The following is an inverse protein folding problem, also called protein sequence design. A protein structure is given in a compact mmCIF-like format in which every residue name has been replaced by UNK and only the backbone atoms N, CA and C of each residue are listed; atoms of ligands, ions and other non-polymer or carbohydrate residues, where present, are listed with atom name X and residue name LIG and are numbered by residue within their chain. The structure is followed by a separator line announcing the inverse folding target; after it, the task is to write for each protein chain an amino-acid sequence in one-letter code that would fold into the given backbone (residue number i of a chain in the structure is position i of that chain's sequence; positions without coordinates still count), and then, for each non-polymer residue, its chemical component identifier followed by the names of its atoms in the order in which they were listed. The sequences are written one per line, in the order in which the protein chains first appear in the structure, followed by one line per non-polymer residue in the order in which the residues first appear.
data_IF_358140948243
#
_entry.id   IF_358140948243
#
_cell.length_a   1.000
_cell.length_b   1.000
_cell.length_c   1.000
_cell.angle_alpha   90.00
_cell.angle_beta   90.00
_cell.angle_gamma   90.00
#
_symmetry.space_group_name_H-M   'P 1'
#
loop_
_entity.id
_entity.type
_entity.pdbx_description
1 polymer ?
#
# COMPACT_ATOMS: atom_id res chain seq x y z
N UNK A 1 2.02 -21.52 -23.15
CA UNK A 1 3.34 -20.99 -22.01
C UNK A 1 2.18 -20.90 -20.77
N UNK A 2 1.89 -19.57 -20.75
CA UNK A 2 0.73 -18.91 -19.76
C UNK A 2 -0.33 -19.67 -19.37
N UNK A 3 -1.41 -20.24 -20.34
CA UNK A 3 -2.78 -20.39 -20.46
C UNK A 3 -2.48 -21.70 -19.42
N UNK A 4 -1.67 -22.94 -19.81
CA UNK A 4 -1.68 -24.23 -19.06
C UNK A 4 -1.58 -23.70 -17.72
N UNK A 5 -1.01 -23.06 -17.14
CA UNK A 5 -0.87 -22.70 -15.99
C UNK A 5 -1.97 -22.27 -14.81
N UNK A 6 -2.95 -21.28 -15.69
CA UNK A 6 -4.22 -21.14 -14.81
C UNK A 6 -4.89 -22.13 -14.82
N UNK A 7 -4.84 -23.17 -15.88
CA UNK A 7 -5.62 -24.38 -15.32
C UNK A 7 -5.45 -25.55 -14.12
N UNK A 8 -4.36 -25.62 -13.84
CA UNK A 8 -3.67 -25.87 -12.62
C UNK A 8 -4.33 -25.74 -11.30
N UNK A 9 -4.65 -26.82 -10.88
CA UNK A 9 -5.94 -26.51 -9.39
C UNK A 9 -5.37 -25.69 -8.27
N UNK A 10 -3.82 -25.43 -8.50
CA UNK A 10 -2.75 -24.77 -7.17
C UNK A 10 -3.38 -23.51 -7.97
N UNK A 11 -3.04 -22.81 -8.92
CA UNK A 11 -3.40 -21.39 -9.73
C UNK A 11 -4.59 -21.25 -9.42
N UNK A 12 -5.37 -21.87 -9.95
CA UNK A 12 -7.11 -21.04 -10.54
C UNK A 12 -6.87 -20.65 -8.66
N UNK A 13 -7.14 -21.82 -7.72
CA UNK A 13 -7.71 -20.67 -6.34
C UNK A 13 -6.98 -19.68 -6.36
N UNK A 14 -5.34 -19.15 -6.36
CA UNK A 14 -5.01 -18.12 -6.19
C UNK A 14 -5.28 -17.30 -7.04
N UNK A 15 -5.93 -17.13 -8.72
CA UNK A 15 -6.41 -16.49 -9.53
C UNK A 15 -7.99 -16.18 -8.61
N UNK A 16 -8.48 -16.31 -8.17
CA UNK A 16 -9.33 -16.60 -7.54
C UNK A 16 -9.46 -15.63 -6.21
N UNK A 17 -8.54 -15.93 -5.19
CA UNK A 17 -8.01 -14.66 -4.58
C UNK A 17 -7.69 -13.64 -4.53
N UNK A 18 -7.08 -13.66 -5.77
CA UNK A 18 -6.76 -12.42 -6.12
C UNK A 18 -7.22 -11.24 -6.56
N UNK A 19 -8.47 -11.69 -7.10
CA UNK A 19 -9.96 -10.29 -7.41
C UNK A 19 -10.20 -9.49 -6.27
N UNK A 20 -9.96 -10.35 -5.21
CA UNK A 20 -10.37 -10.00 -4.16
C UNK A 20 -9.50 -9.02 -3.47
N UNK A 21 -8.33 -9.41 -3.50
CA UNK A 21 -7.11 -8.44 -2.99
C UNK A 21 -6.72 -7.08 -4.08
N UNK A 22 -7.17 -7.58 -5.40
CA UNK A 22 -6.48 -6.37 -6.16
C UNK A 22 -8.05 -5.41 -5.70
N UNK A 23 -9.16 -5.80 -5.38
CA UNK A 23 -10.35 -4.67 -5.17
C UNK A 23 -10.07 -4.12 -3.91
N UNK A 24 -9.64 -5.20 -2.96
CA UNK A 24 -9.12 -4.48 -1.16
C UNK A 24 -7.98 -3.31 -1.40
N UNK A 25 -7.05 -3.44 -2.32
CA UNK A 25 -5.75 -2.84 -2.96
C UNK A 25 -6.36 -1.57 -3.71
N UNK A 26 -7.27 -1.33 -4.67
CA UNK A 26 -7.91 -0.18 -4.82
C UNK A 26 -9.06 0.49 -3.86
N UNK A 27 -9.78 -0.30 -3.26
CA UNK A 27 -10.21 0.34 -2.30
C UNK A 27 -9.23 1.22 -1.01
N UNK A 28 -8.38 1.05 -0.87
CA UNK A 28 -7.29 0.98 0.10
C UNK A 28 -6.43 2.46 -0.69
N UNK A 29 -6.28 2.14 -1.97
CA UNK A 29 -5.72 3.42 -2.86
C UNK A 29 -7.02 4.73 -2.81
N UNK A 30 -7.74 4.65 -3.14
CA UNK A 30 -8.81 5.71 -3.33
C UNK A 30 -8.68 6.36 -1.97
N UNK A 31 -9.32 5.54 -0.61
CA UNK A 31 -9.25 6.26 0.67
C UNK A 31 -8.09 7.24 1.27
N UNK A 32 -6.71 6.10 1.49
CA UNK A 32 -5.83 6.72 1.79
C UNK A 32 -4.70 7.16 1.16
N UNK A 33 -4.42 7.39 -0.43
CA UNK A 33 -3.66 7.59 -1.05
C UNK A 33 -4.43 8.59 -2.56
N UNK A 34 -5.71 8.94 -2.02
CA UNK A 34 -6.23 10.32 -2.63
C UNK A 34 -6.46 9.87 -4.29
N UNK A 35 -6.46 8.49 -4.42
CA UNK A 35 -7.10 8.18 -5.76
C UNK A 35 -8.42 7.77 -6.32
N UNK A 36 -9.00 9.00 -5.31
CA UNK A 36 -10.67 8.74 -5.70
C UNK A 36 -10.56 9.42 -7.11
N UNK A 37 -9.61 10.92 -7.43
CA UNK A 37 -9.71 11.46 -8.27
C UNK A 37 -8.39 12.08 -8.86
N UNK A 38 -8.42 11.89 -10.22
CA UNK A 38 -6.87 12.04 -10.56
C UNK A 38 -6.43 13.85 -10.85
N UNK A 39 -5.70 13.98 -10.18
CA UNK A 39 -4.94 15.15 -9.84
C UNK A 39 -4.04 16.03 -11.39
N UNK A 40 -4.14 15.01 -11.96
CA UNK A 40 -2.96 15.39 -13.40
C UNK A 40 -3.53 15.01 -14.54
N UNK A 41 -3.60 15.80 -15.54
CA UNK A 41 -3.77 16.20 -16.99
C UNK A 41 -3.04 15.20 -17.64
N UNK A 42 -3.94 14.13 -18.74
CA UNK A 42 -3.37 13.22 -19.62
C UNK A 42 -2.67 12.07 -19.23
N UNK A 43 -3.42 11.11 -20.16
CA UNK A 43 -2.84 9.62 -19.94
C UNK A 43 -1.15 9.60 -19.22
N UNK A 44 -0.17 9.91 -20.24
CA UNK A 44 0.74 9.48 -19.77
C UNK A 44 1.13 10.06 -18.09
N UNK A 45 0.51 11.11 -17.85
CA UNK A 45 0.94 11.61 -16.34
C UNK A 45 0.15 10.91 -15.46
N UNK A 46 -1.23 11.36 -15.22
CA UNK A 46 -1.97 9.62 -15.06
C UNK A 46 -1.25 8.40 -14.97
N UNK A 47 -0.93 8.12 -15.90
CA UNK A 47 -0.74 6.51 -15.96
C UNK A 47 0.82 6.50 -15.34
N UNK A 48 1.94 7.48 -15.53
CA UNK A 48 3.20 7.45 -14.25
C UNK A 48 3.04 7.68 -13.05
N UNK A 49 1.73 8.00 -12.41
CA UNK A 49 1.63 8.67 -11.28
C UNK A 49 0.89 6.99 -10.82
N UNK A 50 -0.09 7.15 -11.12
CA UNK A 50 -0.89 5.47 -11.10
C UNK A 50 0.55 4.24 -10.56
N UNK A 51 0.99 3.86 -11.30
CA UNK A 51 1.99 3.65 -11.33
C UNK A 51 3.24 3.11 -10.10
N UNK A 52 3.28 4.82 -10.01
CA UNK A 52 4.30 5.48 -8.99
C UNK A 52 3.65 4.88 -7.32
N UNK A 53 2.46 5.42 -7.12
CA UNK A 53 1.45 4.81 -5.59
C UNK A 53 1.80 3.76 -5.85
N UNK A 54 1.32 2.44 -6.69
CA UNK A 54 1.20 1.35 -6.68
C UNK A 54 2.72 0.92 -6.33
N UNK A 55 3.41 0.94 -7.28
CA UNK A 55 5.12 0.81 -6.82
C UNK A 55 5.24 1.27 -5.35
N UNK A 56 5.33 2.05 -4.93
CA UNK A 56 5.38 2.42 -3.44
C UNK A 56 4.78 2.01 -2.48
N UNK A 57 3.49 1.54 -2.50
CA UNK A 57 2.35 0.46 -1.64
C UNK A 57 3.14 -0.89 -1.63
N UNK A 58 3.46 -1.60 -2.89
CA UNK A 58 4.31 -2.96 -2.90
C UNK A 58 5.64 -2.85 -2.59
N UNK A 59 6.31 -1.36 -2.46
CA UNK A 59 7.92 -1.89 -1.83
C UNK A 59 7.64 -1.63 -0.50
N UNK A 60 6.97 -0.54 0.27
CA UNK A 60 6.27 -0.92 1.50
C UNK A 60 5.80 -2.22 2.41
N UNK A 61 5.15 -2.91 1.37
CA UNK A 61 4.82 -4.55 1.88
C UNK A 61 5.82 -4.97 1.99
N UNK A 62 6.98 -4.92 1.14
CA UNK A 62 7.65 -5.85 0.91
C UNK A 62 8.54 -5.78 2.27
N UNK A 63 9.31 -4.28 2.65
CA UNK A 63 10.10 -3.72 3.57
C UNK A 63 9.29 -4.46 4.62
N UNK A 64 8.04 -4.18 4.90
CA UNK A 64 7.36 -4.43 6.22
C UNK A 64 7.25 -6.11 6.63
N UNK A 65 7.59 -6.80 5.61
CA UNK A 65 7.59 -8.27 5.17
C UNK A 65 9.08 -8.86 5.80
N UNK A 66 10.11 -8.26 5.20
CA UNK A 66 11.50 -8.10 5.37
C UNK A 66 11.41 -7.67 6.98
N UNK A 67 11.07 -6.44 7.37
CA UNK A 67 11.34 -6.41 8.72
C UNK A 67 10.92 -7.36 9.88
N UNK A 68 9.40 -7.51 9.53
CA UNK A 68 8.47 -8.95 10.64
C UNK A 68 9.45 -10.20 10.41
N UNK A 69 10.29 -10.33 9.32
CA UNK A 69 10.63 -11.61 9.14
C UNK A 69 12.24 -11.58 10.25
N UNK A 70 12.45 -10.28 10.48
CA UNK A 70 13.94 -10.43 11.31
C UNK A 70 13.72 -10.03 12.52
N UNK A 71 12.77 -9.88 12.65
CA UNK A 71 11.89 -8.98 13.99
C UNK A 71 10.63 -9.98 14.51
N UNK A 72 10.54 -11.25 14.50
CA UNK A 72 9.06 -11.61 15.13
C UNK A 72 8.39 -11.16 16.31
N UNK A 73 7.16 -10.93 16.11
CA UNK A 73 6.68 -10.49 17.57
C UNK A 73 6.93 -11.78 18.68
N UNK A 74 6.70 -11.02 19.71
CA UNK A 74 6.92 -11.66 20.96
C UNK A 74 5.59 -12.91 21.68
N UNK A 75 4.59 -12.43 20.73
CA UNK A 75 3.49 -13.68 20.52
C UNK A 75 3.34 -14.47 19.79
N UNK A 76 3.96 -14.52 18.74
CA UNK A 76 4.36 -15.44 17.24
C UNK A 76 3.19 -14.22 16.59
N UNK A 77 2.74 -13.04 16.71
CA UNK A 77 0.56 -12.22 15.68
C UNK A 77 2.35 -11.60 14.78
N UNK A 78 1.40 -11.28 13.69
CA UNK A 78 2.02 -10.61 13.06
C UNK A 78 1.66 -8.94 13.71
N UNK A 79 2.33 -8.16 13.25
CA UNK A 79 2.12 -6.85 13.88
C UNK A 79 1.55 -5.78 12.55
N UNK A 80 -0.09 -5.88 12.81
CA UNK A 80 -0.76 -5.06 12.14
C UNK A 80 -0.49 -3.64 13.12
N UNK A 81 0.03 -2.56 12.00
CA UNK A 81 0.07 -1.26 11.97
C UNK A 81 -1.36 -0.54 13.03
N UNK A 82 -1.58 -0.40 14.14
CA UNK A 82 -2.34 -0.07 14.68
C UNK A 82 -1.88 1.63 14.96
N UNK A 83 -2.72 2.88 14.80
CA UNK A 83 -2.27 4.08 14.13
C UNK A 83 -1.03 4.47 15.54
N UNK A 84 -0.80 4.03 16.29
CA UNK A 84 -0.14 4.74 17.64
C UNK A 84 1.72 4.36 16.93
N UNK A 85 1.98 3.64 15.99
CA UNK A 85 3.14 3.60 15.56
C UNK A 85 3.63 4.49 14.88
N UNK A 86 2.88 5.98 14.70
CA UNK A 86 2.95 7.09 13.79
C UNK A 86 3.97 7.85 14.50
N UNK A 87 3.81 7.56 15.79
CA UNK A 87 4.64 8.59 16.98
C UNK A 87 5.90 7.48 16.74
N UNK A 88 6.01 6.35 17.30
CA UNK A 88 7.82 5.86 16.92
C UNK A 88 8.33 6.15 15.58
N UNK A 89 7.44 6.14 14.22
CA UNK A 89 8.39 6.64 12.92
C UNK A 89 9.07 7.86 13.26
N UNK A 90 8.17 9.04 13.97
CA UNK A 90 8.57 10.62 13.82
C UNK A 90 10.51 10.41 14.63
N UNK A 91 10.34 9.41 15.59
CA UNK A 91 11.82 9.82 16.52
C UNK A 91 12.76 9.27 15.56
N UNK A 92 12.72 8.63 14.59
CA UNK A 92 14.27 8.06 14.20
C UNK A 92 14.43 8.97 12.44
N UNK A 93 13.41 9.69 12.29
CA UNK A 93 13.87 10.47 11.01
C UNK A 93 12.85 12.42 12.08
N UNK A 94 14.11 12.94 12.15
CA UNK A 94 13.44 14.27 12.37
C UNK A 94 13.48 15.63 11.49
N UNK A 95 13.63 15.49 10.01
CA UNK A 95 13.20 16.30 8.68
C UNK A 95 12.19 16.36 8.92
N UNK A 96 11.08 15.53 8.29
CA UNK A 96 9.74 15.51 7.69
C UNK A 96 9.12 16.24 8.32
N UNK A 97 8.56 17.21 9.01
CA UNK A 97 7.37 18.01 9.61
C UNK A 97 7.14 19.13 8.79
N UNK A 98 7.56 19.14 7.72
CA UNK A 98 7.29 20.36 7.03
C UNK A 98 6.73 20.11 5.83
N UNK A 99 5.54 19.45 5.71
CA UNK A 99 4.31 19.21 4.70
C UNK A 99 3.40 18.56 5.70
N UNK A 100 2.60 19.09 6.65
CA UNK A 100 1.62 18.48 6.75
C UNK A 100 0.62 19.54 6.44
N UNK A 101 -0.27 19.46 5.50
CA UNK A 101 -1.14 20.46 5.00
C UNK A 101 -2.52 21.38 6.10
N UNK A 102 -2.04 22.31 6.68
CA UNK A 102 -2.88 22.39 7.60
C UNK A 102 -4.51 22.15 6.51
N UNK A 103 -5.39 22.14 7.29
CA UNK A 103 -6.64 22.11 7.05
C UNK A 103 -6.59 23.38 7.23
N UNK A 104 -7.25 24.08 5.84
CA UNK A 104 -8.17 25.29 6.36
C UNK A 104 -9.35 25.12 6.35
N UNK A 105 -9.48 25.33 7.77
CA UNK A 105 -10.84 25.67 7.67
C UNK A 105 -11.46 26.83 6.89
N UNK A 106 -12.33 26.37 6.01
CA UNK A 106 -13.20 27.87 5.95
C UNK A 106 -14.89 27.83 6.31
N UNK A 107 -14.84 29.01 7.51
CA UNK A 107 -15.81 29.50 7.53
C UNK A 107 -17.58 28.99 7.09
#
# INVERSE_FOLDING_TARGET
MAEHVRHMAVYRELYRLRKEKIERVFADAKEKHGMRYTQYRGLAQVTNWVKLKFAAMNLKKIATWKWNARHPAPDGGKRTRTEENLAAVSLLFPFSFLLTNKKIALA
#
